data_IF_488952704638
#
_entry.id   IF_488952704638
#
_cell.length_a   1.000
_cell.length_b   1.000
_cell.length_c   1.000
_cell.angle_alpha   90.00
_cell.angle_beta   90.00
_cell.angle_gamma   90.00
#
_symmetry.space_group_name_H-M   'P 1'
#
loop_
_entity.id
_entity.type
_entity.pdbx_description
1 polymer ?
#
# COMPACT_ATOMS: atom_id res chain seq x y z
N UNK A 1 15.12 11.12 23.77
CA UNK A 1 14.04 10.27 22.73
C UNK A 1 14.68 10.55 21.62
N UNK A 2 13.17 11.74 20.95
CA UNK A 2 13.14 12.14 19.75
C UNK A 2 14.43 12.82 19.27
N UNK A 3 15.22 13.39 19.50
CA UNK A 3 16.23 13.68 18.85
C UNK A 3 17.58 12.82 18.73
N UNK A 4 17.56 11.77 19.91
CA UNK A 4 18.27 10.34 19.58
C UNK A 4 17.88 9.91 18.72
N UNK A 5 16.83 10.02 17.79
CA UNK A 5 16.52 9.17 16.96
C UNK A 5 16.57 9.56 15.59
N UNK A 6 16.40 11.13 15.66
CA UNK A 6 16.94 11.52 14.56
C UNK A 6 18.41 11.54 14.22
N UNK A 7 19.04 11.73 14.80
CA UNK A 7 21.04 11.89 14.96
C UNK A 7 21.20 9.94 14.32
N UNK A 8 20.72 8.99 15.18
CA UNK A 8 20.90 7.64 15.26
C UNK A 8 20.50 7.60 13.18
N UNK A 9 19.31 7.92 13.08
CA UNK A 9 18.26 8.06 11.39
C UNK A 9 19.57 8.52 10.62
N UNK A 10 20.13 9.54 10.77
CA UNK A 10 20.81 10.52 10.36
C UNK A 10 22.34 9.63 10.29
N UNK A 11 22.62 9.20 11.15
CA UNK A 11 24.05 8.65 11.07
C UNK A 11 24.13 6.75 10.41
N UNK A 12 22.78 6.42 10.69
CA UNK A 12 22.46 5.54 10.07
C UNK A 12 22.57 5.50 8.30
N UNK A 13 21.84 6.39 7.75
CA UNK A 13 21.73 6.77 6.21
C UNK A 13 23.22 7.23 5.78
N UNK A 14 24.28 7.87 6.45
CA UNK A 14 25.57 8.27 6.07
C UNK A 14 26.63 7.24 5.91
N UNK A 15 26.38 6.11 6.41
CA UNK A 15 27.06 4.50 5.86
C UNK A 15 26.89 3.86 4.73
N UNK A 16 25.80 4.81 4.59
CA UNK A 16 25.47 3.80 2.35
C UNK A 16 25.78 5.49 2.00
N UNK A 17 25.97 4.61 0.27
CA UNK A 17 26.48 5.75 -0.47
C UNK A 17 24.90 6.39 -1.05
N UNK A 18 23.65 5.53 -1.10
CA UNK A 18 22.35 5.91 -1.48
C UNK A 18 21.27 5.44 -0.52
N UNK A 19 20.59 6.42 -0.76
CA UNK A 19 19.16 5.97 0.10
C UNK A 19 18.66 4.62 -0.44
N UNK A 20 18.70 4.10 -1.35
CA UNK A 20 18.52 2.60 -2.33
C UNK A 20 19.19 1.57 -1.61
N UNK A 21 20.56 1.72 -1.56
CA UNK A 21 21.24 1.00 -0.60
C UNK A 21 21.18 0.75 1.15
N UNK A 22 20.66 1.98 1.62
CA UNK A 22 20.10 1.28 2.66
C UNK A 22 18.71 0.99 3.05
N UNK A 23 17.97 1.62 1.75
CA UNK A 23 17.03 0.88 1.96
C UNK A 23 16.81 -0.92 1.27
N UNK A 24 17.73 -1.11 0.68
CA UNK A 24 18.26 -2.33 0.25
C UNK A 24 18.27 -3.37 1.34
N UNK A 25 19.27 -3.20 2.45
CA UNK A 25 20.04 -3.58 3.46
C UNK A 25 19.01 -3.36 4.22
N UNK A 26 18.03 -2.51 4.54
CA UNK A 26 16.52 -2.87 5.76
C UNK A 26 15.86 -4.04 4.89
N UNK A 27 15.19 -3.62 3.82
CA UNK A 27 14.70 -5.14 3.51
C UNK A 27 15.30 -6.53 3.49
N UNK A 28 16.69 -6.44 3.02
CA UNK A 28 17.37 -8.31 3.21
C UNK A 28 17.60 -8.33 4.71
N UNK A 29 18.06 -7.62 6.04
CA UNK A 29 17.33 -7.95 7.17
C UNK A 29 16.16 -8.20 7.60
N UNK A 30 15.03 -7.84 7.02
CA UNK A 30 14.02 -7.94 7.04
C UNK A 30 13.25 -9.38 6.68
N UNK A 31 13.94 -9.87 5.60
CA UNK A 31 13.63 -10.89 4.92
C UNK A 31 14.25 -11.97 5.35
N UNK A 32 15.08 -11.99 5.79
CA UNK A 32 16.31 -12.82 6.36
C UNK A 32 15.90 -13.39 7.64
N UNK A 33 15.13 -12.28 8.60
CA UNK A 33 14.65 -12.71 9.90
C UNK A 33 13.33 -13.13 10.04
N UNK A 34 12.56 -12.69 8.61
CA UNK A 34 11.71 -13.63 8.09
C UNK A 34 11.11 -13.64 6.89
N UNK A 35 11.15 -14.76 6.85
CA UNK A 35 11.21 -15.09 5.26
C UNK A 35 9.85 -15.40 4.63
N UNK A 36 8.90 -15.47 5.62
CA UNK A 36 7.22 -15.63 5.10
C UNK A 36 6.80 -14.17 4.79
N UNK A 37 7.83 -12.80 5.23
CA UNK A 37 7.24 -11.82 4.76
C UNK A 37 7.22 -11.43 3.67
N UNK A 38 8.09 -11.89 2.77
CA UNK A 38 7.90 -11.96 1.27
C UNK A 38 7.11 -12.08 0.46
N UNK A 39 6.35 -12.92 0.87
CA UNK A 39 5.11 -13.17 -0.39
C UNK A 39 4.24 -11.98 -0.12
N UNK A 40 4.24 -11.08 1.03
CA UNK A 40 3.20 -9.69 1.14
C UNK A 40 3.78 -8.23 0.16
N UNK A 41 5.23 -8.68 -0.19
CA UNK A 41 5.85 -7.33 -1.26
C UNK A 41 5.46 -7.78 -2.72
N UNK A 42 4.44 -7.50 -3.44
CA UNK A 42 4.85 -7.58 -4.44
C UNK A 42 5.27 -6.68 -5.48
N UNK A 43 5.46 -5.46 -5.03
CA UNK A 43 6.39 -4.62 -5.67
C UNK A 43 7.46 -4.63 -5.45
N UNK A 44 8.22 -4.09 -6.78
CA UNK A 44 9.91 -4.64 -6.75
C UNK A 44 10.68 -4.06 -5.47
N UNK A 45 11.57 -4.71 -5.06
CA UNK A 45 12.27 -4.62 -4.16
C UNK A 45 12.65 -3.07 -4.04
N UNK A 46 13.73 -2.91 -5.17
CA UNK A 46 14.46 -1.59 -4.82
C UNK A 46 13.39 -0.59 -4.62
N UNK A 47 12.20 -0.36 -5.55
CA UNK A 47 10.82 0.53 -5.48
C UNK A 47 10.48 0.51 -4.16
N UNK A 48 10.23 -0.60 -3.28
CA UNK A 48 9.96 -0.60 -1.93
C UNK A 48 10.94 -0.23 -0.88
N UNK A 49 12.36 -0.36 -1.50
CA UNK A 49 13.52 0.21 -0.68
C UNK A 49 13.23 1.76 -0.12
N UNK A 50 12.96 2.37 -1.34
CA UNK A 50 13.33 4.03 -1.77
C UNK A 50 11.76 4.44 -0.85
N UNK A 51 10.59 3.70 -0.96
CA UNK A 51 9.33 4.29 -0.44
C UNK A 51 9.30 3.76 1.17
N UNK A 52 10.09 2.99 1.22
CA UNK A 52 10.05 2.99 2.76
C UNK A 52 11.54 3.50 3.77
N UNK A 53 12.79 3.97 3.31
CA UNK A 53 13.37 4.94 3.64
C UNK A 53 12.37 6.59 3.41
N UNK A 54 12.43 7.12 2.39
CA UNK A 54 11.38 7.83 2.48
C UNK A 54 10.24 8.64 3.44
N UNK A 55 9.65 6.86 4.12
CA UNK A 55 8.29 7.05 4.24
C UNK A 55 9.05 7.48 6.35
N UNK A 56 10.02 6.89 6.30
CA UNK A 56 10.75 6.78 7.46
C UNK A 56 11.47 7.78 8.15
N UNK A 57 11.82 8.15 7.45
CA UNK A 57 12.43 9.72 7.16
C UNK A 57 11.64 10.57 7.36
N UNK A 58 10.30 11.06 6.94
CA UNK A 58 8.89 11.42 6.79
C UNK A 58 8.89 11.60 8.25
N UNK A 59 8.60 10.70 8.79
CA UNK A 59 8.29 10.02 10.35
C UNK A 59 9.58 10.34 11.65
N UNK A 60 10.67 10.14 10.82
CA UNK A 60 11.60 11.49 12.12
C UNK A 60 11.72 12.64 12.23
N UNK A 61 11.82 13.41 10.89
CA UNK A 61 11.26 14.54 10.75
C UNK A 61 9.98 14.95 11.31
N UNK A 62 9.01 14.19 11.68
CA UNK A 62 7.96 15.01 11.85
C UNK A 62 7.42 14.12 13.49
N UNK A 63 8.47 13.54 14.45
CA UNK A 63 8.48 13.50 16.00
C UNK A 63 7.96 14.12 17.00
N UNK A 64 8.24 15.66 16.73
CA UNK A 64 8.10 16.85 17.06
C UNK A 64 6.57 17.68 17.02
N UNK A 65 6.15 16.92 16.04
CA UNK A 65 4.86 17.53 15.66
C UNK A 65 3.51 16.52 15.79
N UNK A 66 3.14 16.17 16.83
CA UNK A 66 2.34 15.29 17.20
C UNK A 66 0.69 14.96 16.22
N UNK A 67 0.18 16.46 15.90
CA UNK A 67 -0.63 16.30 14.91
C UNK A 67 0.08 16.16 13.27
N UNK A 68 1.04 16.11 13.12
CA UNK A 68 1.78 15.85 11.79
C UNK A 68 2.04 13.89 11.58
N UNK A 69 2.59 13.96 12.53
CA UNK A 69 2.85 12.62 12.71
C UNK A 69 2.07 11.60 13.18
N UNK A 70 0.65 12.23 13.88
CA UNK A 70 -0.54 10.91 13.62
C UNK A 70 -0.85 11.16 12.21
N UNK A 71 -1.48 12.25 11.19
CA UNK A 71 -1.91 12.16 10.37
C UNK A 71 -1.13 11.52 9.17
N UNK A 72 0.39 11.22 9.08
CA UNK A 72 0.71 10.05 8.40
C UNK A 72 1.22 8.80 9.06
N UNK A 73 1.02 8.13 10.45
CA UNK A 73 0.52 7.10 10.84
C UNK A 73 -0.77 6.44 10.47
N UNK A 74 -1.74 7.63 10.40
CA UNK A 74 -3.10 7.59 10.10
C UNK A 74 -3.34 6.79 8.55
N UNK A 75 -2.77 8.03 7.66
CA UNK A 75 -2.56 7.05 6.19
C UNK A 75 -1.76 5.99 6.20
N UNK A 76 -0.32 5.56 6.59
CA UNK A 76 0.15 4.61 6.26
C UNK A 76 -0.91 3.54 6.95
N UNK A 77 -1.55 3.59 7.82
CA UNK A 77 -2.61 2.49 8.10
C UNK A 77 -3.37 2.06 7.51
N UNK A 78 -3.50 3.42 6.63
CA UNK A 78 -5.13 3.01 5.99
C UNK A 78 -4.16 2.36 4.31
N UNK A 79 -3.37 2.77 4.18
CA UNK A 79 -2.68 2.31 2.81
C UNK A 79 -2.17 0.21 3.10
N UNK A 80 -2.22 -0.09 4.71
CA UNK A 80 -1.95 -1.07 5.03
C UNK A 80 -3.23 -2.26 5.11
N UNK A 81 -4.67 -1.31 5.03
CA UNK A 81 -5.53 -2.13 5.23
C UNK A 81 -5.57 -3.39 4.95
N UNK A 82 -5.36 -3.74 3.61
CA UNK A 82 -5.46 -4.64 2.58
C UNK A 82 -4.37 -5.70 3.35
N UNK A 83 -3.65 -5.52 3.95
CA UNK A 83 -2.55 -6.60 4.55
C UNK A 83 -2.54 -7.08 5.72
N UNK A 84 -2.17 -8.20 5.71
CA UNK A 84 -2.39 -9.28 7.09
C UNK A 84 -1.39 -8.19 7.87
N UNK A 85 -1.53 -7.64 8.90
CA UNK A 85 -0.41 -6.50 9.86
C UNK A 85 -1.01 -7.25 11.15
N UNK A 86 -0.33 -8.64 11.70
CA UNK A 86 -0.32 -8.83 13.23
C UNK A 86 0.84 -8.43 14.00
N UNK A 87 0.52 -8.87 15.67
CA UNK A 87 1.09 -8.34 16.14
C UNK A 87 2.54 -9.24 16.21
N UNK A 88 2.58 -10.66 15.97
CA UNK A 88 3.77 -11.27 16.16
C UNK A 88 4.79 -10.26 14.65
N UNK A 89 3.99 -10.69 13.69
CA UNK A 89 4.84 -10.01 12.39
C UNK A 89 5.08 -8.45 12.37
N UNK A 90 4.55 -7.56 13.21
CA UNK A 90 5.11 -6.21 13.69
C UNK A 90 6.44 -6.45 14.91
N UNK A 91 6.36 -7.05 15.34
CA UNK A 91 7.53 -7.78 16.22
C UNK A 91 8.61 -7.41 15.88
N UNK A 92 8.33 -9.38 14.71
CA UNK A 92 9.68 -9.34 14.25
C UNK A 92 10.58 -8.04 12.95
N UNK A 93 9.28 -7.55 12.23
CA UNK A 93 9.66 -6.11 11.43
C UNK A 93 10.21 -5.48 12.41
N UNK A 94 9.79 -4.62 13.48
CA UNK A 94 10.64 -3.63 14.42
C UNK A 94 12.20 -4.68 14.15
N UNK A 95 11.98 -5.69 15.24
CA UNK A 95 13.22 -6.14 15.49
C UNK A 95 13.97 -6.12 14.29
N UNK A 96 13.67 -6.63 13.59
CA UNK A 96 14.96 -6.49 12.33
C UNK A 96 15.60 -5.07 12.01
N UNK A 97 14.45 -4.44 11.73
CA UNK A 97 15.24 -3.11 12.08
C UNK A 97 16.38 -2.54 12.77
N UNK A 98 15.95 -2.39 14.32
CA UNK A 98 16.67 -2.43 15.30
C UNK A 98 18.12 -3.32 15.72
N UNK A 99 17.75 -4.48 14.95
CA UNK A 99 19.27 -5.20 14.79
C UNK A 99 20.25 -4.96 13.76
N UNK A 100 19.47 -4.64 12.35
CA UNK A 100 20.44 -4.01 11.69
C UNK A 100 20.55 -2.96 11.92
N UNK A 101 20.03 -1.45 12.33
CA UNK A 101 20.83 -0.32 13.22
C UNK A 101 21.84 -1.05 14.09
N UNK A 102 21.66 -1.47 14.66
CA UNK A 102 22.88 -1.60 15.61
C UNK A 102 23.97 -2.53 15.23
N UNK A 103 23.77 -3.70 13.63
CA UNK A 103 25.58 -4.03 13.35
C UNK A 103 25.98 -2.95 12.52
N UNK A 104 25.11 -2.03 12.00
CA UNK A 104 25.56 -0.79 10.85
C UNK A 104 26.41 0.35 12.03
N UNK A 105 25.64 1.07 12.98
CA UNK A 105 26.19 1.97 14.03
C UNK A 105 27.10 1.60 15.72
N UNK A 106 26.75 0.00 16.02
CA UNK A 106 27.54 -0.66 17.15
C UNK A 106 27.01 0.57 18.15
N UNK A 107 28.07 0.95 18.64
CA UNK A 107 28.43 1.94 19.76
C UNK A 107 27.61 3.49 19.58
N UNK A 108 27.77 3.56 18.37
CA UNK A 108 27.00 5.15 17.53
C UNK A 108 25.36 4.46 18.00
N UNK A 109 24.46 3.79 18.30
CA UNK A 109 23.22 3.32 18.96
C UNK A 109 23.03 2.78 19.81
N UNK A 110 23.07 4.53 20.35
CA UNK A 110 22.88 4.92 22.16
C UNK A 110 21.29 3.93 22.58
N UNK A 111 21.52 3.54 23.48
CA UNK A 111 20.28 2.96 24.78
C UNK A 111 18.67 4.02 24.32
N UNK A 112 19.13 5.27 24.20
CA UNK A 112 18.07 6.58 24.01
C UNK A 112 17.76 6.25 22.95
N UNK A 113 17.95 6.19 21.42
CA UNK A 113 17.75 5.97 20.43
C UNK A 113 17.24 4.91 20.35
N UNK A 114 17.69 3.62 20.92
CA UNK A 114 17.48 2.37 20.65
C UNK A 114 15.65 2.07 21.33
N UNK A 115 15.81 3.19 22.64
CA UNK A 115 13.91 2.79 23.17
C UNK A 115 13.40 3.99 22.34
N UNK A 116 13.82 4.59 21.50
CA UNK A 116 12.95 6.15 21.30
C UNK A 116 12.33 5.37 19.69
N UNK A 117 13.48 4.76 18.62
CA UNK A 117 12.91 3.75 17.58
C UNK A 117 11.75 2.79 18.07
N UNK A 118 11.94 1.80 19.21
CA UNK A 118 11.17 0.63 19.41
C UNK A 118 9.66 1.25 19.96
N UNK A 119 9.90 2.45 20.67
CA UNK A 119 8.27 2.76 20.84
C UNK A 119 7.91 3.44 19.38
N UNK A 120 8.82 3.84 18.57
CA UNK A 120 7.99 4.64 17.02
C UNK A 120 7.68 4.20 16.28
N UNK A 121 8.24 2.71 16.30
CA UNK A 121 7.61 1.62 15.35
C UNK A 121 6.87 0.87 15.60
N UNK A 122 6.60 0.68 17.45
CA UNK A 122 5.76 -0.16 17.74
C UNK A 122 4.54 0.65 17.45
N UNK A 123 4.58 2.02 18.15
CA UNK A 123 3.07 2.93 17.94
C UNK A 123 2.81 3.07 16.41
N UNK A 124 3.33 3.10 15.45
CA UNK A 124 3.28 3.06 14.17
C UNK A 124 2.65 1.51 13.61
N UNK A 125 3.14 0.23 14.20
CA UNK A 125 2.95 -1.10 14.20
C UNK A 125 1.27 -0.85 14.96
N UNK A 126 1.23 -0.71 15.75
CA UNK A 126 0.01 0.11 16.84
C UNK A 126 -1.17 0.56 16.13
N UNK A 127 -1.09 1.39 15.12
CA UNK A 127 -1.65 2.47 14.60
C UNK A 127 -2.55 1.77 13.13
N UNK A 128 -1.81 0.71 12.40
CA UNK A 128 -1.84 -0.40 11.64
C UNK A 128 -3.06 -1.57 12.14
N UNK A 129 -2.57 -1.85 13.28
CA UNK A 129 -3.83 -2.49 13.75
C UNK A 129 -4.87 -2.10 13.99
N UNK A 130 -4.94 -1.25 14.84
CA UNK A 130 -5.96 -0.29 15.20
C UNK A 130 -6.59 0.33 13.83
N UNK A 131 -6.18 0.51 13.09
CA UNK A 131 -7.32 0.95 11.80
C UNK A 131 -8.04 -0.48 10.67
N UNK A 132 -7.08 -1.77 11.02
CA UNK A 132 -7.59 -2.96 10.29
C UNK A 132 -8.55 -3.17 11.29
N UNK A 133 -8.13 -3.36 12.70
CA UNK A 133 -9.29 -3.87 13.57
C UNK A 133 -10.78 -2.72 13.61
N UNK A 134 -10.58 -1.31 13.89
CA UNK A 134 -12.30 -0.45 12.92
C UNK A 134 -12.54 -0.03 12.07
N UNK A 135 -11.53 -0.46 10.97
CA UNK A 135 -12.62 0.00 9.38
C UNK A 135 -12.31 -1.50 8.52
N UNK A 136 -11.69 -2.43 9.25
CA UNK A 136 -11.54 -3.60 8.42
C UNK A 136 -13.01 -4.25 7.67
N UNK A 137 -14.01 -4.47 8.45
CA UNK A 137 -15.71 -4.85 8.39
C UNK A 137 -16.05 -4.13 7.40
N UNK A 138 -16.15 -2.43 7.48
CA UNK A 138 -16.37 -1.66 6.83
C UNK A 138 -16.42 -1.32 5.21
N UNK A 139 -15.07 -1.40 5.74
CA UNK A 139 -14.72 -1.68 3.80
C UNK A 139 -15.12 -2.86 3.32
N UNK A 140 -14.59 -4.31 3.84
CA UNK A 140 -15.62 -5.44 3.43
C UNK A 140 -16.60 -5.42 2.82
N UNK A 141 -17.67 -4.43 3.53
CA UNK A 141 -19.03 -4.46 3.37
C UNK A 141 -19.17 -3.37 2.47
N UNK A 142 -18.34 -2.32 2.08
CA UNK A 142 -18.61 -1.44 1.01
C UNK A 142 -17.60 -2.22 -0.41
N UNK A 143 -16.47 -2.71 -0.58
CA UNK A 143 -16.30 -3.61 -1.51
C UNK A 143 -17.35 -4.46 -1.69
N UNK A 144 -18.09 -5.69 -1.05
CA UNK A 144 -18.99 -6.29 -1.13
C UNK A 144 -20.03 -5.84 -1.98
N UNK A 145 -20.54 -4.50 -1.19
CA UNK A 145 -22.28 -4.01 -2.13
C UNK A 145 -21.39 -3.36 -2.93
N UNK A 146 -20.33 -2.34 -3.54
CA UNK A 146 -19.76 -2.02 -4.69
C UNK A 146 -20.07 -3.27 -5.48
N UNK A 147 -19.04 -4.38 -5.56
CA UNK A 147 -19.24 -5.43 -6.66
C UNK A 147 -20.31 -5.91 -6.82
N UNK A 148 -21.68 -5.79 -6.11
CA UNK A 148 -22.91 -6.54 -6.21
C UNK A 148 -23.54 -5.41 -6.70
N UNK A 149 -23.16 -4.13 -7.18
CA UNK A 149 -23.90 -2.97 -7.76
C UNK A 149 -23.54 -3.28 -9.23
N UNK A 150 -21.53 -3.34 -9.61
CA UNK A 150 -21.44 -3.28 -10.56
C UNK A 150 -21.71 -4.92 -11.28
N UNK A 151 -21.58 -5.89 -10.70
CA UNK A 151 -21.75 -7.11 -11.53
C UNK A 151 -23.66 -6.78 -11.79
N UNK A 152 -24.74 -6.23 -11.09
CA UNK A 152 -26.24 -5.89 -11.25
C UNK A 152 -26.00 -5.04 -13.16
N UNK A 153 -25.61 -4.03 -13.26
CA UNK A 153 -25.22 -3.25 -14.12
C UNK A 153 -24.68 -3.79 -15.06
N UNK A 154 -23.31 -4.55 -15.35
CA UNK A 154 -22.62 -5.69 -16.51
C UNK A 154 -24.04 -6.35 -16.76
N UNK A 155 -24.96 -7.38 -15.79
CA UNK A 155 -26.23 -7.94 -16.11
C UNK A 155 -26.95 -7.25 -16.98
N UNK A 156 -27.72 -6.18 -16.07
CA UNK A 156 -28.58 -5.15 -16.85
C UNK A 156 -28.31 -4.62 -18.23
N UNK A 157 -27.01 -4.18 -18.60
CA UNK A 157 -26.63 -3.83 -19.66
C UNK A 157 -26.24 -5.34 -20.99
N UNK A 158 -26.09 -6.32 -20.37
CA UNK A 158 -26.18 -7.62 -21.11
C UNK A 158 -27.50 -8.26 -21.88
N UNK A 159 -28.38 -7.73 -20.77
CA UNK A 159 -29.90 -8.46 -20.31
C UNK A 159 -30.73 -7.64 -21.41
N UNK A 160 -30.27 -5.92 -21.48
CA UNK A 160 -30.85 -4.85 -22.43
C UNK A 160 -29.75 -5.34 -23.79
N UNK A 161 -28.98 -5.61 -23.87
CA UNK A 161 -28.60 -6.13 -25.17
C UNK A 161 -28.95 -7.62 -25.86
N UNK A 162 -29.50 -8.00 -25.01
CA UNK A 162 -29.99 -9.88 -25.66
C UNK A 162 -31.47 -9.30 -26.02
N UNK A 163 -32.18 -8.42 -25.49
CA UNK A 163 -33.55 -8.17 -25.79
C UNK A 163 -33.49 -7.30 -26.81
N UNK A 164 -32.12 -6.38 -27.10
CA UNK A 164 -32.43 -5.12 -28.25
C UNK A 164 -31.82 -5.95 -28.85
N UNK A 165 -31.32 -7.51 -28.98
CA UNK A 165 -30.92 -8.29 -30.27
C UNK A 165 -32.07 -9.48 -30.70
N UNK A 166 -33.16 -9.68 -29.73
CA UNK A 166 -34.43 -10.12 -29.77
C UNK A 166 -35.41 -9.68 -30.31
N UNK A 167 -35.52 -8.34 -30.84
CA UNK A 167 -36.58 -7.54 -31.40
C UNK A 167 -35.83 -7.38 -32.70
N UNK A 168 -34.21 -7.34 -33.43
CA UNK A 168 -34.53 -7.74 -34.96
C UNK A 168 -34.38 -8.89 -35.50
N UNK A 169 -34.93 -10.11 -34.53
CA UNK A 169 -35.47 -11.66 -35.52
C UNK A 169 -36.93 -11.52 -35.59
N UNK A 170 -37.20 -10.54 -35.38
CA UNK A 170 -39.01 -10.75 -35.67
C UNK A 170 -39.44 -10.16 -36.70
N UNK A 171 -38.67 -9.99 -37.89
CA UNK A 171 -39.12 -9.03 -39.01
C UNK A 171 -38.55 -9.74 -40.28
N UNK A 172 -39.27 -10.94 -40.65
CA UNK A 172 -39.41 -11.20 -42.46
C UNK A 172 -39.67 -10.41 -43.33
N UNK A 173 -38.86 -10.10 -44.27
CA UNK A 173 -39.53 -9.82 -45.51
C UNK A 173 -39.85 -7.96 -46.12
N UNK A 174 -38.68 -7.88 -46.31
CA UNK A 174 -39.14 -7.39 -47.93
C UNK A 174 -37.81 -6.36 -48.29
N UNK A 175 -37.39 -6.14 -49.61
CA UNK A 175 -36.72 -5.60 -50.96
C UNK A 175 -35.56 -5.01 -50.41
N UNK A 176 -34.93 -4.13 -51.71
CA UNK A 176 -34.17 -3.42 -52.04
C UNK A 176 -32.62 -2.86 -51.28
N UNK A 177 -31.62 -2.60 -51.89
CA UNK A 177 -30.40 -1.72 -51.27
C UNK A 177 -30.67 -0.17 -51.59
N UNK A 178 -29.60 0.41 -50.82
CA UNK A 178 -28.35 0.30 -50.93
C UNK A 178 -27.70 0.88 -49.54
N UNK A 179 -26.28 0.21 -49.57
CA UNK A 179 -25.39 0.64 -48.97
C UNK A 179 -24.98 1.97 -48.13
N UNK A 180 -24.92 2.52 -47.17
CA UNK A 180 -24.55 3.83 -46.54
C UNK A 180 -23.15 4.01 -45.85
N UNK A 181 -21.97 4.00 -46.21
CA UNK A 181 -21.04 4.13 -45.22
C UNK A 181 -21.00 5.40 -44.41
N UNK A 182 -20.87 5.27 -42.72
CA UNK A 182 -21.28 6.47 -42.05
C UNK A 182 -20.46 6.01 -40.44
N UNK A 183 -18.93 6.17 -40.44
CA UNK A 183 -17.99 5.98 -39.65
C UNK A 183 -18.56 6.19 -38.29
N UNK A 184 -18.43 5.39 -37.43
CA UNK A 184 -18.89 6.08 -36.11
C UNK A 184 -17.29 5.23 -35.01
N UNK A 185 -16.74 6.42 -34.55
CA UNK A 185 -15.58 5.99 -33.80
C UNK A 185 -16.11 5.11 -32.49
N UNK A 186 -15.40 4.24 -32.24
CA UNK A 186 -15.23 3.78 -30.80
C UNK A 186 -14.84 4.58 -29.42
N UNK A 187 -15.57 4.70 -29.00
CA UNK A 187 -14.59 5.64 -27.29
C UNK A 187 -14.30 4.58 -26.51
N UNK A 188 -12.83 4.53 -26.82
CA UNK A 188 -11.56 4.19 -25.81
C UNK A 188 -11.93 4.48 -24.49
N UNK A 189 -12.94 3.20 -23.48
CA UNK A 189 -12.74 4.06 -22.20
C UNK A 189 -11.32 3.56 -21.58
N UNK A 190 -10.24 3.90 -21.88
CA UNK A 190 -9.32 4.16 -20.87
C UNK A 190 -9.74 5.09 -19.10
N UNK A 191 -10.04 4.12 -18.51
CA UNK A 191 -9.92 4.57 -17.26
C UNK A 191 -10.20 3.39 -15.92
N UNK A 192 -8.28 3.04 -16.00
CA UNK A 192 -7.83 2.34 -14.96
C UNK A 192 -7.57 3.34 -13.63
N UNK A 193 -8.37 3.17 -12.70
CA UNK A 193 -8.37 3.96 -11.64
C UNK A 193 -7.27 3.35 -10.85
N UNK A 194 -6.34 3.26 -11.04
CA UNK A 194 -5.07 3.02 -10.24
C UNK A 194 -5.20 3.83 -9.12
N UNK A 195 -5.29 2.99 -7.85
CA UNK A 195 -4.75 3.11 -6.77
C UNK A 195 -3.36 2.64 -6.78
N UNK A 196 -2.27 3.48 -6.24
CA UNK A 196 -0.79 3.08 -6.05
C UNK A 196 -0.29 4.09 -4.81
#
# INVERSE_FOLDING_TARGET
ACEQVRLCWAAFLGNFATPEEAGDALFTAIFESAPTLQSLFTTPKAVQSMRFVHELDSVVATLNKPKALKNIAESLAFRHLNLDVTVPRAMIFRDAILDLIEAELGDRFTTEARRGFTILLGWMAGANIYVKASFGDRLRLLQESWRKVNKTQTVAEKDADREAVQDIEGGEDADGLPKRDAGRRAPSSTSKLAFA
#
